data_IF_309567526108
#
_entry.id   IF_309567526108
#
_cell.length_a   1.000
_cell.length_b   1.000
_cell.length_c   1.000
_cell.angle_alpha   90.00
_cell.angle_beta   90.00
_cell.angle_gamma   90.00
#
_symmetry.space_group_name_H-M   'P 1'
#
loop_
_entity.id
_entity.type
_entity.pdbx_description
1 polymer ?
#
# COMPACT_ATOMS: atom_id res chain seq x y z
N UNK A 1 -30.64 -57.42 -32.70
CA UNK A 1 -29.97 -57.03 -32.53
C UNK A 1 -29.24 -55.98 -33.13
N UNK A 2 -29.16 -54.66 -32.60
CA UNK A 2 -29.05 -53.45 -32.62
C UNK A 2 -27.25 -52.90 -32.75
N UNK A 3 -26.55 -52.84 -34.16
CA UNK A 3 -25.10 -52.11 -33.49
C UNK A 3 -25.29 -50.93 -33.20
N UNK A 4 -25.33 -50.29 -31.95
CA UNK A 4 -24.24 -49.06 -31.47
C UNK A 4 -22.81 -48.67 -32.05
N UNK A 5 -22.68 -47.98 -32.90
CA UNK A 5 -21.47 -47.22 -32.84
C UNK A 5 -21.37 -46.30 -32.29
N UNK A 6 -20.27 -46.13 -31.62
CA UNK A 6 -19.81 -44.44 -30.93
C UNK A 6 -19.18 -43.41 -31.63
N UNK A 7 -19.90 -42.49 -31.28
CA UNK A 7 -18.84 -41.52 -32.20
C UNK A 7 -18.58 -40.98 -31.74
N UNK A 8 -17.37 -40.95 -31.92
CA UNK A 8 -15.74 -39.88 -31.40
C UNK A 8 -16.38 -38.37 -31.60
N UNK A 9 -16.99 -37.57 -30.29
CA UNK A 9 -16.75 -36.12 -30.82
C UNK A 9 -15.32 -35.87 -30.12
N UNK A 10 -14.07 -35.24 -31.04
CA UNK A 10 -12.85 -34.27 -30.94
C UNK A 10 -13.31 -33.45 -29.49
N UNK A 11 -13.22 -33.38 -28.22
CA UNK A 11 -13.19 -32.28 -27.30
C UNK A 11 -11.98 -31.29 -28.06
N UNK A 12 -12.30 -30.26 -28.87
CA UNK A 12 -11.85 -28.63 -28.67
C UNK A 12 -11.45 -28.32 -27.68
N UNK A 13 -10.29 -28.34 -27.00
CA UNK A 13 -9.73 -27.51 -25.93
C UNK A 13 -9.49 -26.61 -26.56
N UNK A 14 -10.40 -25.20 -25.88
CA UNK A 14 -10.18 -23.98 -26.28
C UNK A 14 -8.82 -23.60 -25.24
N UNK A 15 -7.58 -23.97 -25.48
CA UNK A 15 -6.99 -23.21 -24.42
C UNK A 15 -6.97 -21.45 -24.61
N UNK A 16 -7.55 -21.12 -23.70
CA UNK A 16 -7.89 -19.43 -23.77
C UNK A 16 -6.23 -19.03 -23.43
N UNK A 17 -6.09 -18.09 -24.56
CA UNK A 17 -4.17 -17.65 -23.22
C UNK A 17 -4.58 -16.29 -23.02
N UNK A 18 -4.85 -16.54 -21.42
CA UNK A 18 -5.23 -15.49 -20.78
C UNK A 18 -3.86 -14.12 -21.05
N UNK A 19 -4.25 -13.48 -21.68
CA UNK A 19 -3.28 -12.57 -21.77
C UNK A 19 -3.12 -11.43 -20.51
N UNK A 20 -1.58 -11.81 -20.04
CA UNK A 20 -1.39 -11.25 -18.71
C UNK A 20 -1.59 -9.52 -18.95
N UNK A 21 -2.71 -9.06 -17.94
CA UNK A 21 -3.23 -7.45 -18.28
C UNK A 21 -1.76 -6.77 -16.95
N UNK A 22 -1.45 -5.83 -17.88
CA UNK A 22 -0.68 -4.88 -16.73
C UNK A 22 -1.68 -4.03 -16.05
N UNK A 23 -1.73 -3.81 -15.14
CA UNK A 23 -2.60 -2.37 -14.25
C UNK A 23 -2.16 -1.50 -15.07
N UNK A 24 -3.29 -0.76 -15.25
CA UNK A 24 -2.69 1.08 -16.28
C UNK A 24 -2.68 1.83 -14.93
N UNK A 25 -3.17 1.33 -13.92
CA UNK A 25 -2.84 2.09 -12.58
C UNK A 25 -2.58 1.42 -11.11
N UNK A 26 -1.40 1.77 -10.53
CA UNK A 26 -1.50 1.16 -9.32
C UNK A 26 -1.31 2.26 -8.21
N UNK A 27 -1.93 2.42 -7.38
CA UNK A 27 -2.51 3.39 -6.29
C UNK A 27 -1.23 2.56 -4.64
N UNK A 28 -0.34 3.36 -4.41
CA UNK A 28 0.12 3.15 -3.26
C UNK A 28 0.24 4.14 -2.51
N UNK A 29 -0.12 3.75 -1.05
CA UNK A 29 0.73 4.56 0.19
C UNK A 29 1.92 4.76 0.63
N UNK A 30 2.40 5.90 1.05
CA UNK A 30 3.77 6.09 1.31
C UNK A 30 4.26 4.76 2.49
N UNK A 31 5.25 4.34 2.53
CA UNK A 31 5.70 3.44 3.51
C UNK A 31 5.36 2.06 3.11
N UNK A 32 4.21 1.68 1.86
CA UNK A 32 3.82 0.38 1.86
C UNK A 32 4.66 -0.35 0.73
N UNK A 33 4.81 -1.31 1.93
CA UNK A 33 5.64 -2.33 0.87
C UNK A 33 4.67 -2.59 -0.81
N UNK A 34 5.31 -2.41 -1.76
CA UNK A 34 5.01 -2.71 -3.10
C UNK A 34 6.00 -3.78 -4.10
N UNK A 35 5.33 -4.72 -4.32
CA UNK A 35 5.67 -6.23 -4.75
C UNK A 35 4.81 -6.37 -6.14
N UNK A 36 5.09 -6.51 -7.20
CA UNK A 36 4.42 -6.72 -9.02
C UNK A 36 5.44 -7.64 -9.61
N UNK A 37 4.65 -8.99 -9.72
CA UNK A 37 5.46 -10.04 -10.48
C UNK A 37 4.84 -9.75 -12.14
N UNK A 38 5.26 -9.54 -13.13
CA UNK A 38 4.75 -9.85 -14.37
C UNK A 38 4.60 -11.43 -14.59
N UNK A 39 3.26 -11.62 -15.17
CA UNK A 39 3.07 -12.68 -15.60
C UNK A 39 3.24 -12.73 -17.73
N UNK A 40 4.51 -12.63 -17.80
CA UNK A 40 4.38 -12.01 -19.60
C UNK A 40 5.50 -13.18 -20.03
N UNK A 41 4.98 -14.07 -20.82
CA UNK A 41 6.02 -15.16 -21.57
C UNK A 41 6.55 -14.44 -22.53
N UNK A 42 7.01 -13.71 -22.11
CA UNK A 42 8.65 -13.60 -23.33
C UNK A 42 9.93 -13.18 -22.61
N UNK A 43 10.72 -13.54 -23.39
CA UNK A 43 12.41 -13.34 -22.58
C UNK A 43 12.68 -12.26 -22.94
N UNK A 44 12.31 -10.87 -23.17
CA UNK A 44 12.62 -9.92 -22.96
C UNK A 44 11.81 -9.12 -22.23
N UNK A 45 11.82 -8.71 -21.07
CA UNK A 45 11.01 -8.21 -20.41
C UNK A 45 11.94 -7.04 -19.58
N UNK A 46 11.56 -5.55 -20.37
CA UNK A 46 11.99 -3.97 -19.73
C UNK A 46 11.33 -3.25 -18.85
N UNK A 47 12.07 -2.93 -17.75
CA UNK A 47 11.12 -1.90 -16.72
C UNK A 47 11.41 -1.24 -16.73
N UNK A 48 11.32 0.47 -17.15
CA UNK A 48 12.07 1.57 -17.45
C UNK A 48 11.01 3.00 -16.83
N UNK A 49 11.74 4.19 -16.39
CA UNK A 49 10.97 4.98 -16.27
C UNK A 49 10.47 5.65 -17.53
N UNK A 50 9.25 6.07 -17.86
CA UNK A 50 8.57 6.62 -19.21
C UNK A 50 9.46 7.66 -19.59
N UNK A 51 10.15 8.59 -18.99
CA UNK A 51 10.99 10.16 -19.50
C UNK A 51 11.85 9.61 -20.10
N UNK A 52 12.57 8.36 -19.73
CA UNK A 52 13.84 7.31 -20.19
C UNK A 52 14.89 7.93 -19.11
N UNK A 53 14.86 7.98 -17.84
CA UNK A 53 15.55 8.24 -16.87
C UNK A 53 15.98 6.94 -16.12
N UNK A 54 16.89 6.59 -15.35
CA UNK A 54 16.85 5.39 -14.31
C UNK A 54 15.56 5.38 -13.38
N UNK A 55 14.93 4.12 -13.05
CA UNK A 55 13.93 4.62 -12.05
C UNK A 55 14.41 4.95 -10.82
N UNK A 56 13.17 5.16 -10.06
CA UNK A 56 12.78 5.63 -8.83
C UNK A 56 13.66 5.05 -7.83
N UNK A 57 14.88 5.55 -6.55
CA UNK A 57 15.53 4.65 -6.21
C UNK A 57 14.50 4.48 -5.35
N UNK A 58 13.43 4.20 -4.92
CA UNK A 58 12.63 3.02 -3.87
C UNK A 58 11.84 2.26 -4.40
N UNK A 59 12.45 1.90 -5.84
CA UNK A 59 11.88 0.78 -6.65
C UNK A 59 13.01 0.28 -7.43
N UNK A 60 13.21 -1.64 -7.41
CA UNK A 60 13.90 -1.88 -7.56
C UNK A 60 12.89 -3.21 -8.75
N UNK A 61 13.82 -3.20 -9.84
CA UNK A 61 13.60 -4.30 -11.21
C UNK A 61 14.86 -5.36 -11.08
N UNK A 62 13.93 -6.83 -10.88
CA UNK A 62 14.56 -7.93 -10.43
C UNK A 62 14.15 -8.52 -12.07
N UNK A 63 15.06 -8.09 -13.10
CA UNK A 63 15.38 -8.98 -14.46
C UNK A 63 14.71 -10.16 -14.18
N UNK A 64 15.40 -10.86 -13.69
CA UNK A 64 15.58 -12.72 -13.73
C UNK A 64 14.26 -13.25 -12.90
N UNK A 65 14.00 -12.66 -11.90
CA UNK A 65 12.54 -12.85 -11.15
C UNK A 65 11.59 -12.19 -11.78
N UNK A 66 11.35 -11.02 -13.14
CA UNK A 66 10.46 -10.25 -13.42
C UNK A 66 9.41 -9.96 -11.98
N UNK A 67 9.91 -9.33 -11.20
CA UNK A 67 9.63 -8.68 -10.03
C UNK A 67 9.58 -7.68 -10.08
N UNK A 68 9.40 -6.07 -9.89
CA UNK A 68 8.85 -4.86 -9.69
C UNK A 68 8.58 -4.58 -8.02
N UNK A 69 9.91 -4.25 -7.82
CA UNK A 69 8.88 -3.96 -5.89
C UNK A 69 9.78 -3.04 -5.10
N UNK A 70 9.40 -2.27 -4.17
CA UNK A 70 9.36 -1.27 -3.62
C UNK A 70 9.16 -0.68 -2.08
N UNK A 71 9.43 0.38 -1.64
CA UNK A 71 9.10 1.30 -0.45
C UNK A 71 8.91 2.70 -0.43
N UNK A 72 8.22 3.04 -0.99
CA UNK A 72 7.93 4.48 -0.97
C UNK A 72 8.29 5.15 0.09
N UNK A 73 8.80 6.19 0.13
CA UNK A 73 9.07 7.28 0.84
C UNK A 73 8.86 8.82 1.00
N UNK A 74 8.09 9.58 1.81
CA UNK A 74 7.63 10.91 1.68
C UNK A 74 8.23 11.64 0.94
N UNK A 75 9.02 11.96 0.31
CA UNK A 75 9.25 12.12 -1.03
C UNK A 75 9.38 11.72 -2.18
N UNK A 76 8.82 10.80 -2.30
CA UNK A 76 8.62 10.15 -3.72
C UNK A 76 6.52 10.10 -3.67
N UNK A 77 6.13 10.94 -3.05
CA UNK A 77 4.77 11.14 -3.23
C UNK A 77 4.78 11.85 -4.20
N UNK A 78 3.39 11.50 -5.36
CA UNK A 78 3.20 11.82 -6.79
C UNK A 78 3.10 10.47 -7.71
N UNK A 79 3.28 10.92 -8.75
CA UNK A 79 2.78 10.06 -10.41
C UNK A 79 4.29 9.68 -10.94
N UNK A 80 4.50 7.99 -10.46
CA UNK A 80 5.49 8.04 -11.88
C UNK A 80 4.94 7.16 -12.56
N UNK A 81 5.42 7.44 -13.88
CA UNK A 81 5.35 6.75 -14.67
C UNK A 81 5.93 5.70 -15.10
N UNK A 82 6.11 4.16 -15.51
CA UNK A 82 6.91 3.53 -15.83
C UNK A 82 6.26 2.78 -17.29
N UNK A 83 7.16 2.66 -18.04
CA UNK A 83 7.26 1.52 -19.35
C UNK A 83 7.76 0.31 -19.64
N UNK A 84 6.78 -0.49 -19.82
CA UNK A 84 7.10 -1.68 -20.01
C UNK A 84 6.70 -2.42 -21.02
N UNK A 85 8.48 -2.62 -21.51
CA UNK A 85 8.76 -3.10 -22.83
C UNK A 85 8.79 -4.51 -23.23
N UNK A 86 8.60 -5.04 -24.02
CA UNK A 86 8.86 -6.35 -24.22
C UNK A 86 9.12 -6.62 -26.18
N UNK A 87 8.90 -7.60 -26.76
CA UNK A 87 9.24 -8.37 -27.90
C UNK A 87 7.81 -7.91 -29.37
N UNK A 88 6.60 -7.69 -28.12
CA UNK A 88 5.62 -7.61 -28.74
C UNK A 88 4.28 -6.40 -28.40
N UNK A 89 4.68 -6.21 -26.67
CA UNK A 89 4.16 -4.90 -25.52
C UNK A 89 4.65 -3.60 -25.82
N UNK A 90 4.50 -2.48 -25.21
CA UNK A 90 4.64 -1.27 -25.18
C UNK A 90 3.59 -0.68 -24.63
N UNK A 91 3.89 -1.42 -22.68
CA UNK A 91 2.77 -0.66 -22.34
C UNK A 91 3.46 0.05 -20.80
N UNK A 92 2.32 1.11 -20.37
CA UNK A 92 2.54 2.36 -19.33
C UNK A 92 1.26 1.58 -18.41
N UNK A 93 2.38 1.65 -17.12
CA UNK A 93 1.88 1.57 -15.50
C UNK A 93 1.89 3.01 -14.90
N UNK A 94 1.22 3.52 -14.28
CA UNK A 94 1.13 4.63 -13.58
C UNK A 94 1.02 4.49 -12.19
N UNK A 95 2.65 4.84 -11.32
CA UNK A 95 2.20 4.00 -9.87
C UNK A 95 1.96 5.26 -9.53
N UNK A 96 0.97 5.61 -8.31
CA UNK A 96 0.07 6.67 -7.97
C UNK A 96 0.62 6.56 -6.47
N UNK A 97 1.87 7.29 -5.42
CA UNK A 97 1.95 7.09 -4.34
C UNK A 97 1.27 8.32 -3.87
N UNK A 98 0.32 8.16 -2.54
CA UNK A 98 -0.29 9.15 -1.72
C UNK A 98 -0.15 8.68 -0.22
N UNK A 99 0.10 9.72 0.31
CA UNK A 99 -0.06 10.05 1.86
C UNK A 99 -1.92 8.96 2.66
N UNK A 100 -1.21 8.48 3.64
CA UNK A 100 -2.23 8.03 4.63
C UNK A 100 -2.96 8.83 5.17
N UNK A 101 -4.18 9.23 4.88
CA UNK A 101 -5.23 10.12 5.86
C UNK A 101 -6.55 9.41 6.23
N UNK A 102 -6.63 8.38 5.41
CA UNK A 102 -7.98 8.01 5.71
C UNK A 102 -7.77 6.53 7.18
N UNK A 103 -8.30 6.70 8.20
CA UNK A 103 -8.43 5.94 9.09
C UNK A 103 -9.10 4.45 9.02
N UNK A 104 -7.55 3.03 9.20
CA UNK A 104 -8.61 2.01 8.36
C UNK A 104 -9.49 1.18 9.76
N UNK A 105 -9.85 1.58 10.68
CA UNK A 105 -11.05 1.59 11.22
C UNK A 105 -12.22 2.28 10.82
N UNK A 106 -11.78 3.61 9.89
CA UNK A 106 -13.02 4.71 9.94
C UNK A 106 -12.72 5.84 10.79
N UNK A 107 -13.24 6.70 10.34
CA UNK A 107 -12.74 8.10 10.62
C UNK A 107 -13.07 8.65 12.02
N UNK A 108 -13.76 8.07 12.61
CA UNK A 108 -14.23 8.41 13.93
C UNK A 108 -13.49 7.32 15.33
N UNK A 109 -12.80 6.13 14.91
CA UNK A 109 -12.50 5.30 15.63
C UNK A 109 -11.16 4.87 15.42
N UNK A 110 -10.60 4.74 16.72
CA UNK A 110 -9.46 4.71 16.81
C UNK A 110 -8.96 3.23 16.35
N UNK A 111 -7.47 3.45 16.22
CA UNK A 111 -6.70 2.01 15.41
C UNK A 111 -5.53 1.61 16.66
N UNK A 112 -5.59 0.72 16.55
CA UNK A 112 -4.28 -0.41 17.04
C UNK A 112 -3.09 -1.04 16.68
N UNK A 113 -2.52 -0.11 16.68
CA UNK A 113 -0.90 -0.12 15.95
C UNK A 113 -0.01 -1.38 16.45
N UNK A 114 0.24 -2.26 16.00
CA UNK A 114 1.71 -2.46 16.29
C UNK A 114 2.39 -2.17 15.52
N UNK A 115 3.99 -1.78 16.29
CA UNK A 115 5.12 -1.01 15.96
C UNK A 115 6.61 -1.59 16.26
N UNK A 116 7.09 -1.85 15.34
CA UNK A 116 8.32 -2.36 15.71
C UNK A 116 9.49 -1.32 15.61
N UNK A 117 10.50 -1.10 16.44
CA UNK A 117 11.74 -0.41 15.78
C UNK A 117 13.09 -0.75 15.91
N UNK A 118 13.76 -0.48 15.00
CA UNK A 118 14.69 -1.32 14.66
C UNK A 118 16.25 0.13 15.13
N UNK A 119 17.55 -0.26 15.39
CA UNK A 119 18.67 0.21 15.72
C UNK A 119 19.13 0.64 14.61
N UNK A 120 18.44 1.19 13.12
CA UNK A 120 18.74 1.71 11.95
C UNK A 120 18.22 2.82 11.42
N UNK A 121 18.79 3.38 10.86
CA UNK A 121 18.41 5.22 10.40
C UNK A 121 17.32 4.27 8.72
N UNK A 122 16.86 5.14 8.41
CA UNK A 122 16.13 4.68 7.23
C UNK A 122 16.64 5.31 6.02
N UNK A 123 17.26 6.06 6.23
CA UNK A 123 18.33 6.68 5.31
C UNK A 123 19.43 6.05 4.59
N UNK A 124 19.85 4.91 5.65
CA UNK A 124 20.95 4.21 5.20
C UNK A 124 20.56 2.66 5.45
N UNK A 125 19.45 2.26 4.82
CA UNK A 125 18.61 1.07 4.70
C UNK A 125 18.55 1.29 2.90
N UNK A 126 19.16 0.31 2.06
CA UNK A 126 18.76 0.01 1.13
C UNK A 126 17.48 -0.60 1.04
N UNK A 127 17.06 -0.57 -0.12
CA UNK A 127 15.39 -0.86 -0.47
C UNK A 127 14.90 -2.67 -0.03
N UNK A 128 16.16 -2.96 -1.05
CA UNK A 128 16.62 -4.32 -0.77
C UNK A 128 16.47 -4.73 1.00
N UNK A 129 17.24 -4.05 1.88
CA UNK A 129 17.17 -4.75 3.26
C UNK A 129 15.88 -4.05 3.94
N UNK A 130 15.43 -3.09 3.54
CA UNK A 130 13.64 -2.54 3.96
C UNK A 130 13.14 -3.70 4.03
N UNK A 131 12.69 -4.51 1.93
CA UNK A 131 11.87 -5.26 1.59
C UNK A 131 11.73 -7.07 2.67
N UNK A 132 13.22 -6.71 3.09
CA UNK A 132 13.35 -7.59 3.94
C UNK A 132 13.31 -8.08 5.58
N UNK A 133 13.57 -6.99 6.05
CA UNK A 133 12.34 -6.21 7.05
C UNK A 133 11.23 -6.49 7.09
N UNK A 134 10.89 -6.50 6.21
CA UNK A 134 9.14 -6.71 5.34
C UNK A 134 8.77 -7.96 5.80
N UNK A 135 9.54 -8.74 4.89
CA UNK A 135 9.56 -10.11 4.84
C UNK A 135 9.42 -10.77 6.02
N UNK A 136 10.29 -10.65 7.15
CA UNK A 136 10.45 -11.48 8.45
C UNK A 136 9.93 -10.87 9.30
N UNK A 137 8.98 -9.64 9.11
CA UNK A 137 7.86 -9.37 10.52
C UNK A 137 6.62 -10.11 9.20
N UNK A 138 6.18 -9.56 7.89
CA UNK A 138 5.24 -10.54 7.64
C UNK A 138 4.87 -12.31 7.50
N UNK A 139 6.37 -12.59 7.13
CA UNK A 139 6.52 -14.34 7.67
C UNK A 139 5.97 -14.66 9.30
N UNK A 140 6.59 -14.05 10.00
CA UNK A 140 6.52 -14.53 11.73
C UNK A 140 5.32 -14.10 12.25
N UNK A 141 4.56 -12.83 11.62
CA UNK A 141 3.18 -12.62 12.44
C UNK A 141 2.00 -13.56 11.18
N UNK A 142 2.33 -14.12 9.77
CA UNK A 142 1.88 -13.87 9.10
C UNK A 142 0.45 -13.32 8.65
N UNK A 143 1.05 -12.08 8.26
CA UNK A 143 0.29 -11.25 7.72
C UNK A 143 1.16 -10.54 6.41
N UNK A 144 -0.28 -9.90 5.39
CA UNK A 144 0.46 -9.50 4.36
C UNK A 144 1.23 -8.46 4.36
N UNK A 145 2.32 -8.30 3.47
CA UNK A 145 3.30 -7.49 3.28
C UNK A 145 2.63 -5.85 2.99
N UNK A 146 1.34 -5.93 2.26
CA UNK A 146 0.95 -4.73 1.22
C UNK A 146 -0.25 -3.81 2.55
N UNK A 147 0.08 -4.75 3.86
CA UNK A 147 -0.45 -4.24 5.51
C UNK A 147 0.23 -3.46 6.10
N UNK A 148 1.37 -3.79 6.08
CA UNK A 148 2.68 -3.30 6.89
C UNK A 148 2.97 -1.84 6.05
N UNK A 149 3.57 -0.88 7.16
CA UNK A 149 3.86 0.97 7.19
C UNK A 149 5.62 0.32 7.13
N UNK A 150 6.26 0.80 6.47
CA UNK A 150 7.97 1.10 6.91
C UNK A 150 7.75 2.35 6.82
N UNK A 151 8.42 3.13 8.00
CA UNK A 151 8.61 4.29 8.23
C UNK A 151 9.82 5.07 8.85
N UNK A 152 10.02 6.41 8.92
CA UNK A 152 10.74 6.76 9.82
C UNK A 152 9.99 7.31 10.83
N UNK A 153 10.93 7.08 12.22
CA UNK A 153 10.14 7.58 13.14
C UNK A 153 9.72 9.23 13.60
N UNK A 154 10.12 9.80 13.19
CA UNK A 154 9.48 11.10 12.76
C UNK A 154 8.66 11.49 11.82
N UNK A 155 8.33 10.79 10.62
CA UNK A 155 7.31 10.86 10.01
C UNK A 155 6.09 10.45 10.79
N UNK A 156 6.07 9.29 11.12
CA UNK A 156 5.09 8.20 11.68
C UNK A 156 4.98 8.94 12.77
N UNK A 157 5.51 9.69 13.79
CA UNK A 157 4.79 10.66 14.79
C UNK A 157 4.30 11.65 14.18
N UNK A 158 4.54 12.18 12.95
CA UNK A 158 3.93 13.18 12.41
C UNK A 158 2.94 12.83 11.56
N UNK A 159 2.08 11.61 11.36
CA UNK A 159 1.05 11.56 10.48
C UNK A 159 -0.20 10.88 11.65
N UNK A 160 0.32 10.53 12.94
CA UNK A 160 -0.55 9.86 13.93
C UNK A 160 -0.74 10.86 14.69
N UNK A 161 -1.52 10.82 15.61
CA UNK A 161 -1.76 11.04 17.19
C UNK A 161 -1.99 9.78 17.95
N UNK A 162 -1.52 9.45 18.45
CA UNK A 162 -1.61 7.66 18.93
C UNK A 162 -1.13 7.94 20.28
N UNK A 163 -1.47 7.18 21.52
CA UNK A 163 -0.33 6.66 22.91
C UNK A 163 -0.25 5.43 23.27
N UNK A 164 1.04 5.30 23.91
CA UNK A 164 1.34 4.17 23.96
C UNK A 164 0.07 3.11 25.29
N UNK A 165 -0.02 2.06 24.56
CA UNK A 165 -0.63 0.89 25.90
C UNK A 165 0.02 -0.07 25.98
N UNK A 166 1.04 -0.87 25.62
CA UNK A 166 2.21 -1.65 25.93
C UNK A 166 3.26 -1.55 25.40
N UNK A 167 4.44 -1.73 26.10
CA UNK A 167 5.69 -1.40 25.66
C UNK A 167 6.91 -2.61 25.78
N UNK A 168 7.40 -3.16 25.01
CA UNK A 168 8.75 -3.70 25.07
C UNK A 168 9.78 -2.85 24.94
N UNK A 169 9.69 -1.59 24.41
CA UNK A 169 10.95 -0.77 24.03
C UNK A 169 12.06 -0.50 24.96
N UNK A 170 13.50 -0.78 24.45
CA UNK A 170 14.56 -0.65 25.50
C UNK A 170 15.05 0.81 25.86
N UNK A 171 14.60 1.42 24.49
CA UNK A 171 15.24 2.88 24.26
C UNK A 171 14.24 3.58 23.56
N UNK A 172 14.11 4.68 23.53
CA UNK A 172 13.63 6.27 22.72
C UNK A 172 14.06 5.65 21.08
N UNK A 173 13.48 5.51 19.70
CA UNK A 173 13.84 5.43 18.45
C UNK A 173 14.05 6.80 18.53
N UNK A 174 15.27 7.07 17.64
CA UNK A 174 15.88 8.65 17.36
C UNK A 174 14.89 8.71 15.91
N UNK A 175 15.24 9.87 15.84
CA UNK A 175 14.04 10.20 14.83
C UNK A 175 13.98 9.90 13.24
N UNK A 176 15.20 9.34 13.09
CA UNK A 176 15.17 8.39 11.41
C UNK A 176 15.18 6.93 11.45
N UNK A 177 14.86 6.15 13.19
CA UNK A 177 15.27 4.92 13.17
C UNK A 177 13.62 4.60 12.57
N UNK A 178 14.06 3.31 11.57
CA UNK A 178 13.06 2.51 11.29
C UNK A 178 12.21 1.92 12.06
N UNK A 179 10.85 2.29 11.44
CA UNK A 179 9.73 1.20 12.17
C UNK A 179 9.17 0.79 11.16
N UNK A 180 8.76 -0.54 11.52
CA UNK A 180 7.39 -1.32 10.90
C UNK A 180 6.56 -1.16 11.54
N UNK A 181 5.04 -0.88 11.09
CA UNK A 181 3.83 -1.18 11.81
C UNK A 181 3.02 -1.12 10.54
N UNK A 182 2.00 -1.72 11.42
CA UNK A 182 0.16 -2.72 11.03
C UNK A 182 -0.79 -1.89 12.10
N UNK A 183 -1.86 -2.20 11.39
CA UNK A 183 -3.71 -2.47 11.76
C UNK A 183 -3.60 -3.78 12.70
N UNK A 184 -4.09 -3.43 13.75
CA UNK A 184 -3.67 -5.03 14.78
C UNK A 184 -5.34 -5.31 15.02
N UNK A 185 -6.00 -3.98 15.36
CA UNK A 185 -7.31 -3.79 15.95
C UNK A 185 -8.13 -2.72 16.00
N UNK A 186 -9.48 -2.59 16.24
CA UNK A 186 -10.20 -1.15 16.22
C UNK A 186 -10.46 -0.94 17.47
N UNK A 187 -10.56 0.06 17.86
CA UNK A 187 -11.09 0.69 19.27
C UNK A 187 -10.17 -0.43 20.77
N UNK A 188 -10.92 -1.86 20.67
CA UNK A 188 -10.24 -2.76 21.93
C UNK A 188 -9.05 -3.05 21.83
N UNK A 189 -8.62 -4.01 22.88
CA UNK A 189 -7.50 -4.99 22.70
C UNK A 189 -8.31 -6.41 21.97
N UNK A 190 -8.73 -7.14 20.84
CA UNK A 190 -9.66 -7.72 20.48
C UNK A 190 -8.57 -9.43 20.90
N UNK A 191 -9.18 -10.43 20.52
CA UNK A 191 -8.07 -11.71 20.29
C UNK A 191 -6.95 -11.44 19.20
N UNK A 192 -7.00 -10.73 18.28
CA UNK A 192 -5.74 -10.64 17.14
C UNK A 192 -5.35 -9.99 17.98
N UNK A 193 -5.75 -9.08 18.61
CA UNK A 193 -4.73 -7.94 19.59
C UNK A 193 -3.49 -8.67 20.45
N UNK A 194 -4.11 -9.90 20.78
CA UNK A 194 -3.90 -10.74 22.01
C UNK A 194 -2.85 -11.58 21.21
N UNK A 195 -3.22 -11.72 20.53
CA UNK A 195 -2.59 -13.05 19.51
C UNK A 195 -0.87 -12.45 18.87
N UNK A 196 -1.07 -11.06 18.22
CA UNK A 196 -0.32 -10.20 18.52
C UNK A 196 0.99 -10.21 19.27
N UNK A 197 0.47 -9.87 20.00
CA UNK A 197 0.90 -9.36 21.50
C UNK A 197 1.59 -10.47 21.92
N UNK A 198 1.45 -11.58 22.11
CA UNK A 198 1.43 -12.98 22.70
C UNK A 198 2.89 -13.95 21.82
N UNK A 199 2.64 -13.34 19.90
CA UNK A 199 3.79 -13.39 19.00
C UNK A 199 5.02 -12.28 19.46
N UNK A 200 4.63 -11.15 19.50
CA UNK A 200 5.69 -10.15 19.58
C UNK A 200 6.38 -10.43 20.99
N UNK A 201 6.04 -11.29 21.82
CA UNK A 201 6.47 -11.69 23.06
C UNK A 201 7.83 -12.76 22.88
N UNK A 202 7.66 -13.66 21.91
CA UNK A 202 8.39 -15.01 21.35
C UNK A 202 9.11 -14.06 20.06
N UNK A 203 8.80 -12.65 19.75
CA UNK A 203 9.58 -12.57 18.37
C UNK A 203 11.41 -12.65 18.81
N UNK A 204 11.95 -13.64 18.40
CA UNK A 204 13.35 -13.54 18.22
C UNK A 204 13.90 -12.70 17.52
N UNK A 205 14.81 -12.01 17.51
CA UNK A 205 15.46 -10.93 16.77
C UNK A 205 16.33 -11.96 16.00
N UNK A 206 16.59 -12.95 16.01
CA UNK A 206 17.89 -14.41 15.51
C UNK A 206 18.15 -14.18 13.73
N UNK A 207 16.91 -13.79 13.29
CA UNK A 207 16.38 -13.90 11.83
C UNK A 207 16.56 -12.58 11.65
N UNK A 208 16.02 -11.44 11.91
CA UNK A 208 16.55 -10.17 11.77
C UNK A 208 18.14 -9.85 11.79
N UNK A 209 18.93 -10.12 12.65
CA UNK A 209 20.12 -9.84 13.27
C UNK A 209 21.23 -10.80 12.09
N UNK A 210 20.97 -12.32 12.28
CA UNK A 210 21.51 -12.94 11.54
C UNK A 210 21.85 -12.70 10.43
N UNK A 211 21.18 -11.78 9.57
CA UNK A 211 20.94 -11.67 7.82
C UNK A 211 21.32 -10.27 7.81
N UNK A 212 20.16 -8.96 8.30
CA UNK A 212 20.82 -7.68 8.13
C UNK A 212 21.37 -6.96 9.18
N UNK A 213 22.01 -7.51 10.03
CA UNK A 213 22.81 -6.86 11.59
C UNK A 213 21.78 -6.03 11.94
N UNK A 214 20.59 -6.11 11.55
CA UNK A 214 19.45 -4.91 12.05
C UNK A 214 19.60 -5.31 13.65
N UNK A 215 19.74 -4.53 14.52
CA UNK A 215 19.30 -4.78 16.29
C UNK A 215 17.84 -4.42 16.46
N UNK A 216 17.23 -4.95 16.87
CA UNK A 216 15.87 -4.32 17.67
C UNK A 216 16.06 -3.30 18.74
N UNK A 217 14.99 -1.74 18.66
CA UNK A 217 15.63 -1.80 19.86
C UNK A 217 13.94 -1.68 20.71
N UNK A 218 12.84 -2.05 20.07
CA UNK A 218 11.63 -2.91 20.81
C UNK A 218 10.48 -2.64 20.32
N UNK A 219 9.28 -2.63 21.06
CA UNK A 219 7.90 -2.29 20.32
C UNK A 219 7.40 -1.73 21.07
N UNK A 220 5.95 -1.54 20.42
CA UNK A 220 5.13 -0.73 21.15
C UNK A 220 3.86 -0.72 20.39
N UNK A 221 2.80 -1.53 21.14
CA UNK A 221 1.50 -1.38 20.97
C UNK A 221 0.98 0.27 21.18
N UNK A 222 0.18 1.03 19.86
CA UNK A 222 -0.26 2.18 20.05
C UNK A 222 -1.56 2.22 19.79
N UNK A 223 -2.62 3.12 20.55
CA UNK A 223 -4.01 3.74 20.08
C UNK A 223 -3.74 4.84 19.56
N UNK A 224 -4.01 5.00 18.38
CA UNK A 224 -4.43 6.38 18.09
C UNK A 224 -5.19 6.44 16.31
N UNK A 225 -5.26 7.49 15.76
CA UNK A 225 -5.95 8.11 14.88
C UNK A 225 -4.68 8.51 13.91
N UNK A 226 -5.03 8.52 12.25
CA UNK A 226 -4.47 9.18 11.15
C UNK A 226 -5.13 10.74 11.13
N UNK A 227 -3.60 11.91 11.64
CA UNK A 227 -3.94 12.76 10.96
C UNK A 227 -4.91 13.58 9.57
N UNK A 228 -5.68 14.16 9.46
CA UNK A 228 -6.10 15.01 8.14
C UNK A 228 -4.56 15.67 7.77
N UNK A 229 -4.27 15.48 6.88
CA UNK A 229 -3.01 16.61 6.06
C UNK A 229 -3.82 17.74 6.52
N UNK A 230 -4.95 18.63 6.44
CA UNK A 230 -4.89 19.93 7.17
C UNK A 230 -4.86 20.16 8.82
N UNK A 231 -4.54 18.93 9.47
CA UNK A 231 -4.22 19.50 10.81
C UNK A 231 -2.61 19.11 10.81
N UNK A 232 -2.08 18.45 9.74
CA UNK A 232 -0.27 18.14 9.54
C UNK A 232 0.07 19.22 9.17
N UNK A 233 -0.35 20.46 8.25
CA UNK A 233 -0.29 21.40 7.81
C UNK A 233 -0.83 22.88 8.16
N UNK A 234 -0.21 23.04 9.21
CA UNK A 234 -0.52 24.36 9.64
C UNK A 234 0.37 25.72 8.94
N UNK A 235 0.85 25.25 7.30
CA UNK A 235 1.14 25.84 6.69
C UNK A 235 1.06 25.31 5.03
N UNK A 236 0.48 25.93 4.16
CA UNK A 236 0.15 25.48 2.87
C UNK A 236 -1.06 24.70 2.68
N UNK A 237 -2.26 25.09 2.25
CA UNK A 237 -3.23 24.26 1.75
C UNK A 237 -3.52 24.21 -0.03
N UNK A 238 -3.68 23.04 -0.15
CA UNK A 238 -4.96 23.05 -1.10
C UNK A 238 -5.62 21.51 -1.54
N UNK A 239 -6.71 21.31 -1.74
CA UNK A 239 -7.00 19.91 -1.47
C UNK A 239 -7.62 18.88 -2.76
N UNK A 240 -6.59 18.06 -3.24
CA UNK A 240 -7.69 16.89 -4.07
C UNK A 240 -7.78 15.77 -3.39
N UNK A 241 -8.85 15.35 -3.11
CA UNK A 241 -9.56 14.30 -2.56
C UNK A 241 -9.77 12.99 -3.58
N UNK A 242 -9.20 11.97 -3.44
CA UNK A 242 -9.20 10.80 -4.67
C UNK A 242 -9.87 9.65 -3.48
N UNK A 243 -10.71 9.56 -4.21
CA UNK A 243 -11.88 8.04 -3.54
C UNK A 243 -10.73 6.95 -3.84
N UNK A 244 -10.75 6.17 -3.04
CA UNK A 244 -10.69 4.84 -3.05
C UNK A 244 -11.16 4.14 -3.96
N UNK A 245 -10.27 3.11 -4.61
CA UNK A 245 -10.25 1.98 -5.20
C UNK A 245 -9.57 0.76 -5.04
N UNK A 246 -10.23 -0.13 -5.06
CA UNK A 246 -9.56 -1.59 -4.35
C UNK A 246 -8.28 -1.87 -4.77
N UNK A 247 -7.42 -2.26 -3.82
CA UNK A 247 -5.54 -2.22 -4.15
C UNK A 247 -5.15 -3.54 -5.23
N UNK A 248 -4.53 -3.81 -6.01
CA UNK A 248 -4.03 -4.84 -6.92
C UNK A 248 -2.77 -5.11 -6.22
N UNK A 249 -2.54 -5.92 -5.57
CA UNK A 249 -1.74 -6.77 -5.51
C UNK A 249 -1.46 -8.57 -5.58
N UNK A 250 -0.44 -8.62 -6.39
CA UNK A 250 -0.75 -10.32 -6.65
C UNK A 250 0.07 -11.27 -6.00
N UNK A 251 -0.08 -10.90 -4.51
CA UNK A 251 0.27 -11.69 -3.51
C UNK A 251 -0.20 -12.87 -2.95
N UNK A 252 0.25 -13.90 -3.12
CA UNK A 252 -0.13 -15.27 -2.65
C UNK A 252 -1.45 -14.80 -1.30
N UNK A 253 -2.41 -14.99 -1.59
CA UNK A 253 -3.31 -14.90 -0.41
C UNK A 253 -3.69 -15.71 0.77
N UNK A 254 -3.79 -15.48 2.05
CA UNK A 254 -4.17 -16.49 2.94
C UNK A 254 -5.85 -15.76 3.21
N UNK A 255 -6.58 -16.87 3.14
CA UNK A 255 -8.11 -16.48 3.08
C UNK A 255 -8.46 -16.03 4.21
N UNK A 256 -9.10 -15.09 4.33
CA UNK A 256 -9.81 -14.34 5.16
C UNK A 256 -11.60 -14.03 4.95
N UNK A 257 -12.42 -14.83 5.25
CA UNK A 257 -13.68 -14.55 4.73
C UNK A 257 -14.28 -13.22 5.05
N UNK A 258 -14.67 -12.30 4.21
CA UNK A 258 -15.14 -11.13 4.58
C UNK A 258 -16.82 -11.25 3.73
N UNK A 259 -17.45 -11.88 4.83
CA UNK A 259 -19.15 -11.52 4.74
C UNK A 259 -19.43 -9.98 4.17
N UNK A 260 -19.55 -9.91 3.10
CA UNK A 260 -20.79 -9.08 2.86
C UNK A 260 -21.93 -8.80 2.66
N UNK A 261 -22.29 -8.31 4.04
CA UNK A 261 -23.78 -7.95 4.00
C UNK A 261 -24.51 -6.73 3.63
N UNK A 262 -25.30 -6.17 2.32
CA UNK A 262 -26.13 -5.32 2.10
C UNK A 262 -27.00 -4.83 2.71
N UNK A 263 -27.68 -3.60 2.70
CA UNK A 263 -28.60 -2.72 2.84
C UNK A 263 -28.51 -2.19 4.49
N UNK A 264 -29.21 -1.18 4.72
CA UNK A 264 -30.25 -0.46 4.72
C UNK A 264 -30.00 1.13 4.22
N UNK A 265 -31.39 1.99 3.19
CA UNK A 265 -31.32 3.22 3.69
C UNK A 265 -31.85 4.08 5.03
N UNK A 266 -31.54 5.37 5.28
CA UNK A 266 -32.17 6.01 5.99
C UNK A 266 -31.68 8.01 5.64
N UNK A 267 -32.70 9.00 5.92
CA UNK A 267 -33.31 10.10 5.34
C UNK A 267 -32.16 10.66 6.17
N UNK A 268 -31.98 12.00 4.69
CA UNK A 268 -31.42 13.09 4.92
C UNK A 268 -32.13 14.18 5.36
N UNK A 269 -32.40 14.48 6.13
CA UNK A 269 -33.06 16.07 7.10
C UNK A 269 -32.40 17.29 6.25
N UNK A 270 -32.97 17.52 5.03
CA UNK A 270 -32.74 18.99 4.20
C UNK A 270 -33.42 20.19 5.07
N UNK A 271 -31.89 21.06 5.34
CA UNK A 271 -32.53 21.99 5.85
C UNK A 271 -31.58 23.67 4.60
N UNK A 272 -32.74 23.89 3.99
CA UNK A 272 -32.72 25.08 2.79
C UNK A 272 -31.63 25.89 3.58
N UNK A 273 -30.55 26.40 2.50
CA UNK A 273 -29.91 27.63 2.51
C UNK A 273 -30.25 28.16 0.93
N UNK A 274 -31.31 29.13 1.09
CA UNK A 274 -31.38 29.42 -0.35
C UNK A 274 -29.99 29.90 -1.53
N UNK A 275 -29.61 29.11 -2.01
CA UNK A 275 -28.13 29.88 -3.14
C UNK A 275 -29.07 30.45 -4.20
N UNK A 276 -28.70 31.97 -4.20
CA UNK A 276 -29.33 32.35 -5.25
C UNK A 276 -27.79 32.49 -6.33
N UNK A 277 -28.49 32.31 -7.73
CA UNK A 277 -27.18 31.77 -8.77
C UNK A 277 -26.54 32.88 -9.29
N UNK A 278 -25.08 32.74 -9.52
CA UNK A 278 -24.20 34.30 -9.65
C UNK A 278 -24.94 34.82 -10.79
N UNK A 279 -24.83 36.25 -11.06
CA UNK A 279 -25.29 37.34 -12.00
C UNK A 279 -24.35 37.44 -13.06
N UNK A 280 -24.81 36.61 -14.63
CA UNK A 280 -23.95 36.84 -15.48
C UNK A 280 -23.50 38.40 -16.16
N UNK A 281 -22.12 39.14 -15.69
CA UNK A 281 -21.99 39.98 -16.06
C UNK A 281 -20.62 40.05 -17.50
N UNK A 282 -21.24 40.26 -18.24
CA UNK A 282 -20.68 40.61 -19.71
C UNK A 282 -19.73 39.54 -19.99
N UNK A 283 -20.55 39.06 -21.10
CA UNK A 283 -19.68 38.18 -22.11
C UNK A 283 -19.21 38.79 -22.92
N UNK A 284 -17.68 38.73 -23.44
CA UNK A 284 -16.96 39.28 -24.17
C UNK A 284 -17.10 39.02 -25.66
N UNK A 285 -17.42 40.20 -26.59
CA UNK A 285 -17.72 39.64 -28.41
C UNK A 285 -16.63 38.91 -28.35
N UNK A 286 -17.47 37.61 -29.33
CA UNK A 286 -16.67 36.79 -30.52
C UNK A 286 -15.88 37.68 -31.20
N UNK A 287 -14.43 37.20 -31.86
CA UNK A 287 -13.72 37.85 -32.64
C UNK A 287 -13.47 36.92 -33.89
N UNK A 288 -13.89 37.57 -35.37
CA UNK A 288 -13.92 36.28 -36.04
C UNK A 288 -12.53 37.05 -36.62
N UNK A 289 -11.78 36.03 -37.07
CA UNK A 289 -10.30 36.28 -38.21
C UNK A 289 -11.29 36.46 -39.43
N UNK A 290 -10.64 37.28 -40.17
CA UNK A 290 -10.20 37.26 -41.55
C UNK A 290 -9.45 36.13 -42.13
#
# INVERSE_FOLDING_TARGET
>A
MEYLRPIILPLLICITNTIALIPEIVELVIGQPFHYAFQINSNVLDVQDASGEELPTWLIWKKDERILEGVSQPTDAGKTFLRITNDQINDVMEISVKEEITNPCGAERTTLWMEIAFDTSLSNLSIVDQLHLVNVVSKFFNISSSSLRVYSNKYKEEIRRAEVVESGMQHKPNNDSVTIMWKVSCEEIDENAIDVLEKMLTFDESDALAISRQKLFGWELRKGTLLPRKQRNHFAGTDVMSQFSGFITNEPYVNFEVTTSKTTTRFTRSTKKDDRPPVRLHSLQAFTCR
#
